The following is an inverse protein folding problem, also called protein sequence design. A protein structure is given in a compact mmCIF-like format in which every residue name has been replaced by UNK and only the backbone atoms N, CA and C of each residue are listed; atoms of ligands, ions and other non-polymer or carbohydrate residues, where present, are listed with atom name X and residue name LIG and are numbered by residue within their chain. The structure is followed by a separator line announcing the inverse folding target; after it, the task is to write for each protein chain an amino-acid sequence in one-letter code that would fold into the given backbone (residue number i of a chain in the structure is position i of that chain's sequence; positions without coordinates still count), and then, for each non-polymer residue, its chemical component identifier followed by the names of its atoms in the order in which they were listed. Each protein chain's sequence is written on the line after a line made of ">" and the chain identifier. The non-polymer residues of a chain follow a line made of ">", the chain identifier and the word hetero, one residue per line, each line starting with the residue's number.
data_IF_688148653402
#
_entry.id   IF_688148653402
#
_cell.length_a   1.000
_cell.length_b   1.000
_cell.length_c   1.000
_cell.angle_alpha   90.00
_cell.angle_beta   90.00
_cell.angle_gamma   90.00
#
_symmetry.space_group_name_H-M   'P 1'
#
loop_
_entity.id
_entity.type
_entity.pdbx_description
1 polymer ?
#
# COMPACT_ATOMS: atom_id res chain seq x y z
N UNK A 1 9.69 -12.34 23.30
CA UNK A 1 9.15 -13.64 22.36
C UNK A 1 7.51 -14.93 22.31
N UNK A 2 6.62 -14.95 22.00
CA UNK A 2 5.67 -15.75 22.05
C UNK A 2 5.93 -16.84 22.45
N UNK A 3 5.28 -18.29 23.02
CA UNK A 3 5.84 -19.32 23.24
C UNK A 3 5.78 -20.28 22.00
N UNK A 4 6.81 -20.72 21.57
CA UNK A 4 7.30 -21.83 20.95
C UNK A 4 6.37 -22.71 20.69
N UNK A 5 5.65 -23.16 19.15
CA UNK A 5 4.47 -24.10 19.26
C UNK A 5 5.11 -25.50 19.18
N UNK A 6 5.21 -26.48 20.22
CA UNK A 6 6.06 -28.04 19.84
C UNK A 6 5.63 -28.66 19.00
N UNK A 7 7.42 -29.49 18.58
CA UNK A 7 6.87 -30.34 17.21
C UNK A 7 6.12 -31.14 17.11
N UNK A 8 5.11 -32.50 18.82
CA UNK A 8 4.01 -32.99 18.52
C UNK A 8 3.05 -32.43 18.44
N UNK A 9 2.40 -31.34 18.31
CA UNK A 9 1.63 -30.27 18.25
C UNK A 9 1.79 -29.73 16.54
N UNK A 10 2.88 -29.49 16.08
CA UNK A 10 3.07 -29.48 14.77
C UNK A 10 2.95 -30.71 13.62
N UNK A 11 3.39 -31.92 14.21
CA UNK A 11 2.76 -33.29 13.41
C UNK A 11 1.53 -33.48 13.56
N UNK A 12 1.03 -32.92 14.19
CA UNK A 12 -0.86 -32.99 14.76
C UNK A 12 -1.54 -32.33 13.88
N UNK A 13 -0.97 -30.91 13.45
CA UNK A 13 -1.85 -30.08 12.57
C UNK A 13 -1.35 -29.97 11.51
N UNK A 14 -2.44 -30.49 10.35
CA UNK A 14 -1.92 -30.30 8.78
C UNK A 14 -1.34 -29.05 8.06
N UNK A 15 -2.34 -27.92 8.82
CA UNK A 15 -2.12 -26.38 8.45
C UNK A 15 -0.64 -25.88 9.24
N UNK A 16 -0.33 -26.59 10.31
CA UNK A 16 0.84 -26.39 10.94
C UNK A 16 2.34 -27.01 10.32
N UNK A 17 1.88 -28.15 9.96
CA UNK A 17 2.91 -28.75 9.00
C UNK A 17 3.15 -28.16 7.55
N UNK A 18 1.89 -27.35 6.74
CA UNK A 18 2.08 -26.33 6.06
C UNK A 18 3.13 -25.16 6.00
N UNK A 19 2.78 -24.76 6.73
CA UNK A 19 3.80 -23.95 7.24
C UNK A 19 4.93 -23.70 7.70
N UNK A 20 5.14 -24.72 8.59
CA UNK A 20 6.93 -25.25 8.61
C UNK A 20 7.73 -25.51 7.26
N UNK A 21 7.03 -25.93 6.65
CA UNK A 21 7.67 -26.90 5.38
C UNK A 21 8.37 -25.85 4.46
N UNK A 22 8.21 -24.28 4.69
CA UNK A 22 8.85 -23.42 4.81
C UNK A 22 10.02 -22.59 5.42
N UNK A 23 10.42 -23.52 6.49
CA UNK A 23 11.73 -23.30 7.41
C UNK A 23 11.55 -22.43 8.25
N UNK A 24 10.13 -21.99 8.74
CA UNK A 24 9.72 -21.18 9.76
C UNK A 24 9.66 -21.79 10.92
N UNK A 25 10.40 -20.85 11.96
CA UNK A 25 9.95 -20.84 13.81
C UNK A 25 8.59 -20.83 13.77
N UNK A 26 7.61 -21.31 14.06
CA UNK A 26 6.17 -21.19 14.62
C UNK A 26 6.02 -20.48 16.29
N UNK A 27 5.54 -19.56 16.38
CA UNK A 27 4.88 -19.28 17.68
C UNK A 27 3.66 -19.05 18.10
N UNK A 28 3.05 -19.53 19.31
CA UNK A 28 1.26 -18.99 19.66
C UNK A 28 1.31 -17.94 19.98
N UNK A 29 0.30 -17.33 18.83
CA UNK A 29 -0.03 -15.81 19.32
C UNK A 29 -2.20 -15.49 20.20
N UNK A 30 -2.18 -14.88 20.86
CA UNK A 30 -3.63 -15.07 21.14
C UNK A 30 -4.97 -15.67 20.67
N UNK A 31 -5.63 -16.69 21.01
CA UNK A 31 -6.74 -17.05 20.34
C UNK A 31 -7.86 -15.69 20.26
N UNK A 32 -8.50 -15.55 18.75
CA UNK A 32 -9.25 -14.01 18.28
C UNK A 32 -10.41 -15.22 17.47
N UNK A 33 -11.64 -14.04 18.02
CA UNK A 33 -12.57 -14.72 16.98
C UNK A 33 -12.89 -16.56 16.58
N UNK A 34 -12.45 -17.02 17.77
CA UNK A 34 -12.58 -18.30 17.37
C UNK A 34 -11.13 -19.29 16.95
N UNK A 35 -10.45 -18.10 15.94
CA UNK A 35 -9.27 -18.62 14.79
C UNK A 35 -7.93 -18.97 15.69
N UNK A 36 -7.19 -19.92 15.91
CA UNK A 36 -5.48 -19.98 16.46
C UNK A 36 -4.83 -19.26 15.70
N UNK A 37 -3.85 -18.26 15.90
CA UNK A 37 -3.35 -17.11 15.45
C UNK A 37 -1.79 -17.94 15.99
N UNK A 38 -1.41 -17.66 15.02
CA UNK A 38 0.64 -18.38 14.57
C UNK A 38 0.96 -17.17 14.19
N UNK A 39 2.42 -16.76 14.62
CA UNK A 39 3.38 -15.70 13.98
C UNK A 39 4.47 -17.22 13.92
N UNK A 40 4.79 -16.85 12.29
CA UNK A 40 5.77 -17.61 11.83
C UNK A 40 7.23 -16.87 11.15
N UNK A 41 8.17 -16.89 11.68
CA UNK A 41 9.38 -16.28 11.47
C UNK A 41 10.81 -17.47 10.85
N UNK A 42 10.66 -16.49 9.55
CA UNK A 42 12.20 -17.22 8.92
C UNK A 42 13.68 -15.90 8.46
N UNK A 43 14.32 -16.05 9.60
CA UNK A 43 15.39 -15.12 9.49
C UNK A 43 14.71 -13.86 10.26
N UNK A 44 14.94 -12.62 9.36
CA UNK A 44 14.35 -11.43 9.48
C UNK A 44 12.92 -11.14 9.34
N UNK A 45 12.41 -12.20 8.17
CA UNK A 45 10.62 -12.25 8.26
C UNK A 45 9.77 -12.73 8.68
N UNK A 46 9.06 -12.43 8.90
CA UNK A 46 7.73 -13.21 9.84
C UNK A 46 6.06 -13.03 8.86
N UNK A 47 5.63 -13.85 9.12
CA UNK A 47 4.19 -13.55 8.92
C UNK A 47 2.87 -14.35 10.09
N UNK A 48 1.74 -13.36 10.12
CA UNK A 48 0.95 -14.12 10.69
C UNK A 48 -0.18 -15.03 10.26
N UNK A 49 -0.48 -16.16 10.83
CA UNK A 49 -1.43 -17.35 10.13
C UNK A 49 -2.49 -17.26 11.01
N UNK A 50 -3.90 -17.86 10.59
CA UNK A 50 -5.10 -17.95 11.71
C UNK A 50 -5.43 -18.81 10.99
N UNK A 51 -5.35 -20.34 11.93
CA UNK A 51 -6.12 -21.20 11.67
C UNK A 51 -7.51 -21.41 12.32
N UNK A 52 -8.06 -22.54 11.38
CA UNK A 52 -9.60 -22.90 11.43
C UNK A 52 -9.32 -23.47 13.03
N UNK A 53 -10.45 -23.71 13.86
CA UNK A 53 -10.04 -24.35 15.42
C UNK A 53 -10.08 -25.76 15.01
N UNK A 54 -10.47 -26.64 13.91
CA UNK A 54 -10.01 -28.11 14.30
C UNK A 54 -8.36 -27.97 13.06
N UNK A 55 -8.22 -26.96 13.29
CA UNK A 55 -6.57 -26.73 12.47
C UNK A 55 -6.41 -27.96 11.01
N UNK A 56 -7.26 -27.77 10.22
CA UNK A 56 -7.28 -27.98 8.89
C UNK A 56 -7.05 -27.43 7.63
N UNK A 57 -6.96 -25.75 8.37
CA UNK A 57 -6.53 -24.67 7.53
C UNK A 57 -5.89 -23.75 7.97
N UNK A 58 -5.47 -23.12 6.89
CA UNK A 58 -4.65 -21.86 7.58
C UNK A 58 -5.19 -20.63 6.01
N UNK A 59 -5.46 -19.42 7.32
CA UNK A 59 -5.87 -17.73 6.52
C UNK A 59 -4.29 -16.83 6.35
N UNK A 60 -3.49 -16.77 5.80
CA UNK A 60 -2.22 -15.89 6.14
C UNK A 60 -2.96 -14.58 5.63
N UNK A 61 -2.38 -13.50 6.76
CA UNK A 61 -3.29 -12.16 6.34
C UNK A 61 -3.16 -11.37 7.63
N UNK A 62 -3.94 -10.39 7.32
CA UNK A 62 -4.40 -9.39 8.38
C UNK A 62 -5.69 -9.20 8.91
N UNK A 63 -6.16 -9.56 9.98
CA UNK A 63 -7.33 -9.75 10.71
C UNK A 63 -7.89 -8.12 11.11
N UNK A 64 -9.12 -7.44 11.03
CA UNK A 64 -9.75 -6.54 11.22
C UNK A 64 -11.27 -6.61 11.97
N UNK A 65 -11.13 -6.13 13.51
CA UNK A 65 -12.58 -6.23 13.94
C UNK A 65 -13.81 -5.80 13.13
N UNK A 66 -15.05 -5.78 14.04
CA UNK A 66 -15.92 -5.05 13.27
C UNK A 66 -15.74 -3.50 13.29
N UNK A 67 -15.49 -3.09 14.60
CA UNK A 67 -14.81 -1.29 14.63
C UNK A 67 -13.28 -1.29 13.55
N UNK A 68 -12.82 -1.79 13.38
CA UNK A 68 -11.99 -1.23 12.06
C UNK A 68 -10.51 -1.11 12.98
N UNK A 69 -10.35 -1.83 14.45
CA UNK A 69 -8.54 -2.49 14.89
C UNK A 69 -8.15 -3.68 14.16
N UNK A 70 -7.06 -3.46 14.14
CA UNK A 70 -6.27 -4.33 13.41
C UNK A 70 -5.64 -5.22 14.45
N UNK A 71 -6.39 -6.68 14.66
CA UNK A 71 -5.91 -7.10 15.48
C UNK A 71 -4.85 -7.79 15.92
N UNK A 72 -4.33 -8.27 14.60
CA UNK A 72 -2.47 -8.66 13.97
C UNK A 72 -1.84 -7.79 14.55
N UNK A 73 -1.91 -6.53 14.41
CA UNK A 73 -1.29 -5.47 14.65
C UNK A 73 -0.93 -5.68 16.02
N UNK A 74 -1.87 -5.87 16.97
CA UNK A 74 -1.88 -5.86 18.07
C UNK A 74 -1.50 -7.04 18.76
N UNK A 75 -1.75 -8.06 18.20
CA UNK A 75 -1.29 -9.60 18.71
C UNK A 75 0.59 -9.24 18.75
N UNK A 76 1.16 -8.73 17.52
CA UNK A 76 2.38 -8.90 17.13
C UNK A 76 3.32 -7.49 17.48
N UNK A 77 2.29 -6.93 18.35
CA UNK A 77 3.01 -5.12 18.50
C UNK A 77 3.89 -5.39 19.64
N UNK A 78 3.71 -6.72 20.91
CA UNK A 78 4.89 -6.55 21.76
C UNK A 78 6.22 -7.71 21.13
N UNK A 79 6.25 -7.85 19.93
CA UNK A 79 7.35 -8.87 19.02
C UNK A 79 8.45 -7.95 19.00
N UNK A 80 9.59 -7.90 19.03
CA UNK A 80 10.51 -6.81 18.52
C UNK A 80 10.86 -7.44 17.12
N UNK A 81 11.09 -6.29 16.24
CA UNK A 81 10.82 -6.12 15.07
C UNK A 81 9.99 -5.99 13.89
N UNK A 82 8.99 -6.41 14.81
CA UNK A 82 7.53 -7.01 14.07
C UNK A 82 6.74 -5.57 13.30
N UNK A 83 6.56 -4.74 14.37
CA UNK A 83 5.74 -3.31 14.51
C UNK A 83 7.33 -2.04 14.04
N UNK A 84 7.56 -1.36 12.52
CA UNK A 84 7.94 0.06 13.18
C UNK A 84 7.58 0.18 14.81
N UNK A 85 8.58 0.76 15.33
CA UNK A 85 8.68 1.66 16.19
C UNK A 85 8.72 3.36 15.81
N UNK A 86 7.26 3.74 15.61
CA UNK A 86 7.58 5.29 15.15
C UNK A 86 6.81 5.23 16.31
N UNK A 87 6.73 5.75 17.78
CA UNK A 87 6.14 6.13 18.78
C UNK A 87 5.70 7.76 18.16
N UNK A 88 4.61 7.47 17.62
CA UNK A 88 3.52 8.93 17.57
C UNK A 88 3.25 8.85 19.13
N UNK A 89 3.74 10.01 19.25
CA UNK A 89 3.44 10.76 20.79
C UNK A 89 2.09 11.56 20.12
N UNK A 90 1.18 11.11 20.88
CA UNK A 90 -0.06 11.59 21.07
C UNK A 90 -0.07 13.54 20.88
N UNK A 91 -0.47 14.37 19.70
CA UNK A 91 -0.36 15.62 20.13
C UNK A 91 -0.87 16.41 20.79
N UNK A 92 0.03 16.62 22.43
CA UNK A 92 -0.64 17.14 23.27
C UNK A 92 -1.40 18.29 23.15
N UNK A 93 -2.92 18.17 23.21
CA UNK A 93 -3.67 19.16 23.31
C UNK A 93 -3.12 20.47 23.79
N UNK A 94 -3.21 21.44 22.70
CA UNK A 94 -2.88 23.25 22.85
C UNK A 94 -3.36 23.38 24.33
N UNK A 95 -2.92 23.89 25.52
CA UNK A 95 -2.76 24.44 26.47
C UNK A 95 -3.26 25.57 26.05
N UNK A 96 -4.40 26.04 26.69
CA UNK A 96 -5.43 27.52 26.46
C UNK A 96 -3.89 28.85 27.21
N UNK A 97 -4.12 29.83 26.10
CA UNK A 97 -3.50 30.69 26.39
C UNK A 97 -2.20 31.48 24.96
N UNK A 98 -2.85 31.45 23.78
CA UNK A 98 -2.14 32.10 22.88
C UNK A 98 -3.35 33.01 22.08
N UNK A 99 -3.34 34.36 21.57
CA UNK A 99 -4.42 34.61 20.69
C UNK A 99 -4.71 33.87 19.13
N UNK A 100 -5.09 33.74 18.51
CA UNK A 100 -5.95 32.82 17.47
C UNK A 100 -5.25 34.17 16.07
N UNK A 101 -3.96 33.19 15.77
CA UNK A 101 -3.24 33.94 14.35
C UNK A 101 -4.13 32.56 13.99
N UNK A 102 -4.71 32.64 12.57
CA UNK A 102 -5.52 32.31 11.94
C UNK A 102 -5.28 30.36 11.88
N UNK A 103 -6.08 29.82 11.61
CA UNK A 103 -5.58 28.40 11.79
C UNK A 103 -5.19 28.29 10.22
N UNK A 104 -3.40 27.63 9.86
CA UNK A 104 -2.85 26.75 9.09
C UNK A 104 -3.79 26.08 8.12
N UNK A 105 -4.71 26.86 6.96
CA UNK A 105 -5.72 26.28 6.53
C UNK A 105 -5.84 24.92 5.80
N UNK A 106 -6.70 24.56 5.78
CA UNK A 106 -7.11 23.52 4.65
C UNK A 106 -5.88 22.92 3.97
N UNK A 107 -5.19 23.08 3.34
CA UNK A 107 -4.11 23.01 2.66
C UNK A 107 -2.93 21.05 3.49
N UNK A 108 -3.24 21.59 4.62
CA UNK A 108 -2.28 20.50 4.93
C UNK A 108 -3.12 18.94 5.04
N UNK A 109 -4.43 19.37 4.80
CA UNK A 109 -5.58 18.31 4.89
C UNK A 109 -5.71 17.39 3.16
N UNK A 110 -5.40 18.21 2.45
CA UNK A 110 -6.11 18.70 1.20
C UNK A 110 -4.93 17.37 0.30
N UNK A 111 -5.72 15.90 0.13
CA UNK A 111 -5.08 15.19 -0.54
C UNK A 111 -4.05 15.46 -1.76
N UNK A 112 -4.81 16.18 -2.50
CA UNK A 112 -4.22 16.48 -4.27
C UNK A 112 -3.17 17.18 -3.73
N UNK A 113 -3.07 17.99 -2.95
CA UNK A 113 -1.81 18.79 -2.44
C UNK A 113 -0.64 18.25 -2.16
N UNK A 114 -1.00 16.95 -1.26
CA UNK A 114 0.19 16.00 -0.81
C UNK A 114 0.69 15.45 -1.96
N UNK A 115 -0.57 14.71 -2.54
CA UNK A 115 -0.05 13.86 -3.82
C UNK A 115 0.42 14.97 -4.95
N UNK A 116 0.08 16.65 -5.39
CA UNK A 116 1.40 17.04 -5.89
C UNK A 116 3.09 17.07 -5.46
N UNK A 117 2.81 16.91 -4.17
CA UNK A 117 4.34 17.29 -3.91
C UNK A 117 4.89 15.68 -4.06
N UNK A 118 4.23 14.71 -4.03
CA UNK A 118 4.59 13.28 -4.41
C UNK A 118 5.88 13.52 -5.35
N UNK A 119 6.07 12.54 -6.18
CA UNK A 119 7.17 11.94 -6.86
C UNK A 119 6.52 10.99 -7.78
N UNK A 120 5.74 11.62 -9.01
CA UNK A 120 4.87 10.64 -10.55
C UNK A 120 5.65 10.74 -11.49
N UNK A 121 4.78 9.90 -12.58
CA UNK A 121 5.20 9.86 -14.10
C UNK A 121 3.77 10.21 -14.45
N UNK A 122 3.74 10.69 -15.57
CA UNK A 122 2.92 11.84 -16.20
C UNK A 122 2.65 10.73 -17.54
N UNK A 123 1.23 10.33 -17.85
CA UNK A 123 0.14 9.43 -18.59
C UNK A 123 -0.81 10.65 -19.38
N UNK A 124 -0.45 10.77 -20.55
CA UNK A 124 -1.93 11.22 -21.30
C UNK A 124 -1.09 12.95 -21.79
N UNK A 125 -2.13 13.53 -22.09
CA UNK A 125 -1.46 15.09 -22.69
C UNK A 125 -1.43 16.57 -21.66
N UNK A 126 -0.50 17.15 -21.65
CA UNK A 126 -0.69 17.72 -21.20
C UNK A 126 -1.81 19.30 -21.04
N UNK A 127 -2.41 19.36 -19.29
CA UNK A 127 -3.56 20.87 -19.65
C UNK A 127 -4.97 19.82 -19.67
N UNK A 128 -4.91 18.42 -19.83
CA UNK A 128 -6.07 17.06 -19.36
C UNK A 128 -6.30 17.48 -18.11
N UNK A 129 -7.91 16.98 -17.52
CA UNK A 129 -7.66 16.91 -16.15
C UNK A 129 -7.04 15.70 -15.25
N UNK A 130 -5.94 16.34 -14.36
CA UNK A 130 -4.85 15.63 -13.71
C UNK A 130 -5.96 14.97 -12.46
N UNK A 131 -5.58 13.49 -12.72
CA UNK A 131 -6.06 12.14 -11.98
C UNK A 131 -4.74 11.56 -10.91
N UNK A 132 -4.65 11.50 -9.93
CA UNK A 132 -3.48 10.84 -9.55
C UNK A 132 -3.52 9.47 -8.97
N UNK A 133 -2.83 8.29 -9.51
CA UNK A 133 -3.19 6.78 -9.14
C UNK A 133 -1.90 6.36 -8.73
N UNK A 134 -2.23 6.83 -7.32
CA UNK A 134 -1.31 5.74 -6.78
C UNK A 134 -1.28 3.93 -7.20
N UNK A 135 0.43 3.58 -7.53
CA UNK A 135 0.22 2.30 -7.79
C UNK A 135 1.37 1.24 -7.26
N UNK A 136 1.18 -0.11 -6.94
CA UNK A 136 2.21 -0.78 -6.89
C UNK A 136 2.35 -1.51 -7.69
N UNK A 137 3.47 -1.64 -8.67
CA UNK A 137 3.65 -1.73 -10.13
C UNK A 137 3.45 -3.19 -10.59
N UNK A 138 3.37 -4.18 -9.63
CA UNK A 138 3.34 -5.26 -9.96
C UNK A 138 1.62 -5.65 -9.23
N UNK A 139 1.31 -4.69 -8.93
CA UNK A 139 -0.34 -5.28 -8.33
C UNK A 139 -0.98 -5.43 -10.17
N UNK A 140 -1.84 -6.28 -9.80
CA UNK A 140 -2.49 -6.80 -11.07
C UNK A 140 -4.08 -6.14 -11.09
N UNK A 141 -4.53 -5.35 -9.82
CA UNK A 141 -5.73 -4.73 -9.74
C UNK A 141 -5.43 -3.19 -10.48
N UNK A 142 -3.93 -2.29 -10.07
CA UNK A 142 -3.34 -1.60 -10.72
C UNK A 142 -2.96 -1.29 -12.23
N UNK A 143 -2.74 -3.04 -12.43
CA UNK A 143 -2.18 -2.94 -14.12
C UNK A 143 -3.88 -2.85 -15.08
N UNK A 144 -4.50 -3.33 -14.35
CA UNK A 144 -5.98 -3.54 -15.05
C UNK A 144 -6.53 -2.21 -15.33
N UNK A 145 -6.22 -1.40 -13.88
CA UNK A 145 -6.93 -0.35 -14.09
C UNK A 145 -6.21 1.02 -15.09
N UNK A 146 -4.84 0.65 -14.82
CA UNK A 146 -4.11 1.72 -15.89
C UNK A 146 -4.85 1.00 -17.45
N UNK A 147 -4.68 -0.20 -17.72
CA UNK A 147 -5.35 -0.45 -19.06
C UNK A 147 -6.59 0.16 -19.17
N UNK A 148 -7.30 0.06 -18.57
CA UNK A 148 -9.17 0.71 -18.71
C UNK A 148 -8.84 2.33 -18.77
N UNK A 149 -8.01 2.83 -18.26
CA UNK A 149 -7.72 4.67 -18.61
C UNK A 149 -6.95 4.85 -19.71
N UNK A 150 -6.09 3.97 -20.41
CA UNK A 150 -5.23 4.14 -21.31
C UNK A 150 -5.98 4.77 -22.59
N UNK A 151 -7.28 4.16 -23.07
CA UNK A 151 -7.88 5.39 -24.20
C UNK A 151 -8.21 6.35 -23.85
N UNK A 152 -8.75 6.94 -22.68
CA UNK A 152 -8.79 8.36 -22.21
C UNK A 152 -7.69 9.25 -22.11
N UNK A 153 -6.54 8.71 -21.29
CA UNK A 153 -5.50 9.20 -21.69
C UNK A 153 -4.79 9.64 -23.44
N UNK A 154 -5.36 8.51 -23.69
CA UNK A 154 -4.74 8.71 -25.75
C UNK A 154 -5.51 9.96 -25.80
N UNK A 155 -6.55 9.95 -25.76
CA UNK A 155 -7.64 11.04 -26.17
C UNK A 155 -7.43 12.57 -25.52
N UNK A 156 -6.81 12.65 -24.48
CA UNK A 156 -6.23 14.00 -23.91
C UNK A 156 -8.00 13.92 -23.40
N UNK A 157 -8.06 13.54 -22.89
CA UNK A 157 -9.94 13.13 -21.62
C UNK A 157 -9.24 13.28 -20.11
N UNK A 158 -8.22 12.81 -20.00
CA UNK A 158 -7.84 12.77 -18.80
C UNK A 158 -5.93 12.61 -18.99
N UNK A 159 -5.36 13.17 -17.96
CA UNK A 159 -3.97 13.53 -17.60
C UNK A 159 -3.78 11.92 -15.94
N UNK A 160 -3.13 10.81 -15.93
CA UNK A 160 -2.51 10.39 -15.15
C UNK A 160 -1.47 11.09 -14.74
N UNK A 161 -1.53 11.31 -13.12
CA UNK A 161 -0.24 11.35 -12.14
C UNK A 161 0.17 9.92 -11.63
N UNK A 162 1.12 9.03 -12.15
CA UNK A 162 1.29 7.98 -11.46
C UNK A 162 2.08 7.68 -10.30
N UNK A 163 1.47 7.73 -9.20
CA UNK A 163 2.31 7.99 -8.14
C UNK A 163 3.28 6.74 -7.71
N UNK A 164 4.20 5.45 -7.89
CA UNK A 164 4.63 4.34 -7.48
C UNK A 164 4.67 4.20 -5.83
N UNK A 165 4.65 3.22 -5.33
CA UNK A 165 4.23 2.70 -3.97
C UNK A 165 5.11 1.07 -3.82
N UNK A 166 4.75 0.87 -2.76
CA UNK A 166 6.16 -0.51 -2.77
C UNK A 166 4.92 -1.39 -1.48
N UNK A 167 3.72 -1.06 -1.69
CA UNK A 167 2.64 -2.11 -0.31
C UNK A 167 2.44 -3.57 -0.14
N UNK A 168 2.99 -4.31 -1.51
CA UNK A 168 2.87 -5.70 -1.81
C UNK A 168 3.93 -6.14 -1.86
N UNK A 169 4.86 -5.81 -1.17
CA UNK A 169 6.07 -6.45 -0.82
C UNK A 169 5.99 -7.91 -0.04
N UNK A 170 5.09 -7.87 0.86
CA UNK A 170 4.52 -9.27 1.74
C UNK A 170 4.07 -10.02 0.97
N UNK A 171 3.21 -10.13 -0.24
CA UNK A 171 2.67 -11.18 -1.25
C UNK A 171 3.69 -11.68 -2.48
N UNK A 172 4.63 -10.64 -2.53
CA UNK A 172 5.43 -11.01 -3.70
C UNK A 172 7.06 -11.20 -3.31
N UNK A 173 7.23 -11.25 -2.43
CA UNK A 173 8.94 -11.83 -1.93
C UNK A 173 9.72 -10.41 -1.66
N UNK A 174 8.86 -9.24 -1.33
CA UNK A 174 10.19 -7.89 -1.80
C UNK A 174 9.87 -7.62 -3.47
N UNK A 175 9.46 -7.73 -4.27
CA UNK A 175 9.60 -7.46 -5.79
C UNK A 175 8.75 -6.34 -5.85
N UNK A 176 7.98 -5.73 -5.19
CA UNK A 176 7.12 -4.54 -5.35
C UNK A 176 8.21 -3.67 -5.28
N UNK A 177 9.32 -3.60 -4.34
CA UNK A 177 10.05 -2.27 -3.76
C UNK A 177 10.92 -1.70 -5.13
N UNK A 178 12.00 -2.65 -5.44
CA UNK A 178 12.50 -2.72 -6.86
C UNK A 178 12.08 -2.19 -8.21
N UNK A 179 10.61 -3.01 -8.05
CA UNK A 179 9.57 -2.44 -9.66
C UNK A 179 9.18 -0.94 -9.29
N UNK A 180 9.41 -0.76 -7.95
CA UNK A 180 8.62 0.67 -7.57
C UNK A 180 10.04 1.77 -7.94
N UNK A 181 11.25 1.25 -7.60
CA UNK A 181 12.18 2.27 -7.79
C UNK A 181 12.71 2.22 -9.09
N UNK A 182 12.11 1.32 -10.20
CA UNK A 182 12.76 1.67 -11.19
C UNK A 182 11.83 2.67 -12.10
N UNK A 183 10.54 2.49 -11.44
CA UNK A 183 9.73 3.67 -12.65
C UNK A 183 10.10 5.08 -11.83
N UNK A 184 10.46 4.88 -10.53
CA UNK A 184 10.90 6.32 -9.84
C UNK A 184 12.33 6.86 -10.62
N UNK A 185 12.67 5.73 -11.14
CA UNK A 185 14.89 5.97 -11.61
C UNK A 185 14.13 6.62 -13.25
N UNK A 186 13.10 6.35 -13.60
CA UNK A 186 12.86 6.88 -15.45
C UNK A 186 12.21 8.48 -15.51
N UNK A 187 12.41 8.55 -16.69
CA UNK A 187 11.93 9.88 -17.05
C UNK A 187 10.19 10.08 -16.45
N UNK A 188 9.57 11.20 -15.91
CA UNK A 188 8.71 11.02 -15.78
C UNK A 188 7.56 10.86 -17.00
N UNK A 189 7.40 11.38 -17.87
CA UNK A 189 6.84 11.18 -19.31
C UNK A 189 6.88 9.45 -19.79
N UNK A 190 8.30 8.89 -19.70
CA UNK A 190 8.79 7.51 -19.93
C UNK A 190 8.03 6.48 -18.64
N UNK A 191 7.66 6.90 -17.66
CA UNK A 191 7.16 5.91 -16.46
C UNK A 191 6.10 5.63 -17.28
N UNK A 192 4.92 5.58 -17.90
CA UNK A 192 3.92 4.68 -18.51
C UNK A 192 4.94 3.65 -18.57
N UNK A 193 5.52 3.90 -19.71
CA UNK A 193 6.36 2.81 -20.73
C UNK A 193 7.33 1.69 -20.22
N UNK A 194 8.14 1.97 -19.04
CA UNK A 194 8.86 1.19 -17.82
C UNK A 194 7.79 0.57 -17.02
N UNK A 195 6.85 1.08 -16.73
CA UNK A 195 5.23 0.41 -16.46
C UNK A 195 4.94 -0.55 -16.90
N UNK A 196 4.50 -0.32 -18.30
CA UNK A 196 4.18 -1.60 -19.29
C UNK A 196 5.18 -3.04 -19.10
N UNK A 197 6.74 -2.45 -18.96
CA UNK A 197 7.45 -3.87 -19.25
C UNK A 197 7.79 -4.07 -17.74
N UNK A 198 7.68 -3.70 -16.60
CA UNK A 198 8.15 -3.88 -15.40
C UNK A 198 6.85 -4.82 -15.00
N UNK A 199 5.52 -4.91 -15.51
CA UNK A 199 4.86 -5.26 -15.24
C UNK A 199 4.29 -6.77 -15.89
N UNK A 200 4.87 -6.53 -17.32
CA UNK A 200 4.74 -7.53 -18.23
C UNK A 200 6.19 -8.50 -17.97
N UNK A 201 7.51 -8.14 -17.83
CA UNK A 201 7.65 -9.14 -16.58
C UNK A 201 7.42 -9.78 -15.48
N UNK A 202 6.76 -9.36 -14.64
CA UNK A 202 6.47 -9.15 -13.18
C UNK A 202 7.44 -9.32 -11.94
N UNK A 203 8.75 -8.50 -12.66
CA UNK A 203 9.72 -8.07 -12.01
C UNK A 203 9.94 -6.57 -12.21
N UNK A 204 11.34 -5.97 -11.41
CA UNK A 204 12.39 -5.35 -11.99
C UNK A 204 13.64 -5.66 -13.21
N UNK A 205 13.19 -4.88 -13.75
CA UNK A 205 14.89 -5.34 -14.82
C UNK A 205 15.80 -4.30 -14.88
N UNK A 206 15.99 -3.42 -13.52
CA UNK A 206 17.38 -2.89 -13.27
C UNK A 206 18.51 -3.31 -13.36
N UNK A 207 19.48 -2.63 -14.20
CA UNK A 207 20.49 -2.67 -14.68
C UNK A 207 21.45 -1.95 -13.76
N UNK A 208 20.99 -1.26 -13.02
CA UNK A 208 21.91 -0.50 -12.40
C UNK A 208 21.41 -0.68 -10.88
N UNK A 209 21.95 -0.16 -9.74
CA UNK A 209 21.13 -0.05 -8.15
C UNK A 209 19.87 1.24 -8.13
N UNK A 210 19.08 1.36 -7.77
CA UNK A 210 18.88 2.56 -7.45
C UNK A 210 19.32 3.99 -6.89
N UNK A 211 19.02 4.73 -7.79
CA UNK A 211 19.90 6.18 -6.89
C UNK A 211 19.10 6.37 -5.61
N UNK A 212 20.22 7.18 -4.52
CA UNK A 212 19.53 7.60 -3.22
C UNK A 212 18.44 8.90 -3.71
N UNK A 213 18.12 9.13 -4.95
CA UNK A 213 17.03 9.90 -5.04
C UNK A 213 15.38 9.20 -5.52
N UNK A 214 15.56 8.23 -6.29
CA UNK A 214 14.70 6.93 -6.16
C UNK A 214 14.09 6.83 -4.96
N UNK A 215 15.26 6.09 -4.24
CA UNK A 215 14.75 5.86 -2.76
C UNK A 215 13.76 6.74 -1.81
N UNK A 216 14.67 8.17 -1.79
CA UNK A 216 13.69 8.99 -1.16
C UNK A 216 12.26 8.93 -1.96
N UNK A 217 12.17 9.37 -2.94
CA UNK A 217 10.99 9.37 -3.87
C UNK A 217 10.10 8.41 -3.09
N UNK A 218 10.17 7.03 -3.52
CA UNK A 218 9.66 6.47 -2.57
C UNK A 218 9.00 6.28 -1.41
N UNK A 219 10.34 6.82 -0.59
CA UNK A 219 9.70 7.05 0.74
C UNK A 219 8.62 7.89 1.00
N UNK A 220 8.87 8.98 0.11
CA UNK A 220 7.96 10.20 0.44
C UNK A 220 6.58 9.78 0.27
N UNK A 221 6.39 9.00 -0.99
CA UNK A 221 5.32 8.47 -1.61
C UNK A 221 4.27 7.68 -1.06
N UNK A 222 5.07 6.69 0.29
CA UNK A 222 4.77 5.91 0.83
C UNK A 222 4.24 6.95 2.55
N UNK A 223 4.87 7.87 2.68
CA UNK A 223 4.38 8.67 3.47
C UNK A 223 3.10 9.55 3.17
N UNK A 224 3.08 10.14 2.15
CA UNK A 224 1.88 10.21 1.15
C UNK A 224 1.06 9.65 1.35
N UNK A 225 1.34 8.11 0.72
CA UNK A 225 -0.04 7.68 0.78
C UNK A 225 -0.60 7.24 2.29
N UNK A 226 0.49 7.47 3.02
CA UNK A 226 -0.44 7.05 4.38
C UNK A 226 -1.19 8.04 4.63
N UNK A 227 -0.18 9.32 4.73
CA UNK A 227 -1.10 10.47 5.02
C UNK A 227 -2.46 10.87 4.22
N UNK A 228 -2.78 10.09 3.25
CA UNK A 228 -4.08 10.63 2.38
C UNK A 228 -5.55 9.46 2.67
N UNK A 229 -4.68 8.22 4.03
CA UNK A 229 -5.27 7.27 4.39
C UNK A 229 -5.88 6.16 3.40
N UNK A 230 -4.62 5.60 2.38
CA UNK A 230 -4.59 4.96 1.58
C UNK A 230 -4.84 3.82 1.64
N UNK A 231 -5.52 2.67 0.89
CA UNK A 231 -6.01 1.40 1.85
C UNK A 231 -5.41 0.04 1.40
N UNK A 232 -4.76 0.55 -0.75
CA UNK A 232 -4.87 -0.74 -1.28
C UNK A 232 -4.42 0.14 -3.25
N UNK A 233 -3.94 -0.67 -3.99
CA UNK A 233 -3.66 -0.07 -5.14
C UNK A 233 -4.58 -0.70 -6.06
N UNK A 234 -4.92 -0.33 -7.24
CA UNK A 234 -4.63 1.40 -7.63
C UNK A 234 -5.21 1.69 -6.38
N UNK A 235 -5.10 3.71 -5.97
CA UNK A 235 -6.17 4.10 -5.50
C UNK A 235 -5.88 5.53 -6.26
N UNK A 236 -7.44 6.31 -6.52
CA UNK A 236 -7.16 7.24 -7.37
C UNK A 236 -7.43 8.77 -7.10
N UNK A 237 -7.23 9.84 -6.70
CA UNK A 237 -7.21 11.03 -6.68
C UNK A 237 -7.54 11.94 -7.27
N UNK A 238 -8.79 12.76 -7.00
CA UNK A 238 -8.60 13.76 -8.22
C UNK A 238 -9.60 14.76 -7.28
N UNK A 239 -9.84 16.13 -8.42
CA UNK A 239 -10.57 17.32 -8.06
C UNK A 239 -11.62 17.09 -8.93
N UNK A 240 -12.83 16.68 -8.78
CA UNK A 240 -14.32 16.80 -9.30
C UNK A 240 -14.52 18.33 -9.93
N UNK A 241 -15.47 18.76 -11.11
CA UNK A 241 -15.87 19.58 -11.50
C UNK A 241 -16.26 20.73 -10.47
N UNK A 242 -16.52 20.40 -9.51
CA UNK A 242 -16.96 21.38 -8.31
C UNK A 242 -16.22 21.84 -7.48
N UNK A 243 -14.57 21.41 -7.74
CA UNK A 243 -13.41 21.76 -6.80
C UNK A 243 -13.53 20.48 -5.35
N UNK A 244 -14.27 19.56 -5.36
CA UNK A 244 -14.41 18.81 -4.27
C UNK A 244 -13.25 17.59 -5.12
N UNK A 245 -12.82 17.14 -3.58
CA UNK A 245 -11.59 15.91 -3.43
C UNK A 245 -12.50 15.07 -3.67
N UNK A 246 -12.00 13.34 -4.48
CA UNK A 246 -12.58 13.12 -4.73
C UNK A 246 -11.09 11.70 -4.54
N UNK A 247 -11.71 10.61 -3.85
CA UNK A 247 -10.75 9.18 -3.68
C UNK A 247 -11.81 8.31 -3.51
N UNK A 248 -11.16 6.89 -4.30
CA UNK A 248 -11.47 5.77 -4.82
C UNK A 248 -10.42 4.91 -5.02
N UNK A 249 -10.80 3.56 -4.13
CA UNK A 249 -9.58 2.56 -4.19
C UNK A 249 -10.37 1.11 -5.68
N UNK A 250 -9.62 1.12 -6.13
CA UNK A 250 -9.72 0.44 -7.91
C UNK A 250 -10.13 0.81 -8.85
N UNK A 251 -10.79 0.44 -9.70
CA UNK A 251 -11.36 0.87 -10.89
C UNK A 251 -12.77 1.80 -10.94
N UNK A 252 -12.98 3.06 -10.98
CA UNK A 252 -14.10 3.25 -11.36
C UNK A 252 -15.08 2.40 -11.33
N UNK A 253 -16.48 1.73 -11.00
CA UNK A 253 -17.24 1.07 -11.60
C UNK A 253 -17.87 1.31 -12.79
N UNK A 254 -17.71 2.76 -12.93
CA UNK A 254 -18.46 3.69 -13.95
C UNK A 254 -17.59 4.61 -14.54
N UNK A 255 -17.12 4.41 -15.29
CA UNK A 255 -15.72 4.89 -15.81
C UNK A 255 -16.12 6.56 -16.66
N UNK A 256 -17.48 6.29 -17.63
CA UNK A 256 -18.32 7.27 -17.84
C UNK A 256 -19.10 8.55 -16.56
N UNK A 257 -19.33 7.92 -15.78
CA UNK A 257 -19.58 9.10 -14.39
C UNK A 257 -18.77 9.66 -13.67
N UNK A 258 -17.31 8.69 -14.02
CA UNK A 258 -16.33 9.50 -13.85
C UNK A 258 -15.41 10.10 -14.19
N UNK A 259 -15.64 10.19 -15.50
CA UNK A 259 -14.75 11.02 -16.74
C UNK A 259 -16.11 12.05 -16.80
N UNK A 260 -16.75 11.84 -16.45
CA UNK A 260 -17.90 13.36 -16.54
C UNK A 260 -17.78 14.02 -15.61
N UNK A 261 -16.88 13.58 -14.43
CA UNK A 261 -16.61 14.27 -13.43
C UNK A 261 -15.69 14.92 -12.80
N UNK A 262 -15.07 14.94 -13.82
CA UNK A 262 -13.79 15.24 -13.92
C UNK A 262 -14.24 17.39 -14.30
N UNK A 263 -13.23 17.93 -14.24
CA UNK A 263 -13.05 19.55 -14.72
C UNK A 263 -12.52 19.67 -16.25
N UNK A 264 -13.57 20.30 -16.75
CA UNK A 264 -13.51 20.59 -18.03
C UNK A 264 -11.77 21.25 -18.62
#
# INVERSE_FOLDING_TARGET
>A
MPPTIPAAEIAASPALRRIVSHGALLYRLPTEHGLHAVFARSGSQFRVFYLTPDDQAEIGGVMWDAAGHNITRSQVAAIPGTVPTVHWAPATAPSAGVPATQPPGQAATDPVARLAAAHFGLEGRDGAPRVYMLIDPLCPFSTRAFSALAPYTASGRLQLALVPVSINDHENNGASTPAALELLSADPYAMGDVWRHVSGLGHADMQKAPSPVAQAALTLNLSVAHAIGMRGTPTLVWKDRTGAIRQEAGTPDDLNQFLASLPS
#
